data_IF_255186097679
#
_entry.id   IF_255186097679
#
_cell.length_a   1.000
_cell.length_b   1.000
_cell.length_c   1.000
_cell.angle_alpha   90.00
_cell.angle_beta   90.00
_cell.angle_gamma   90.00
#
_symmetry.space_group_name_H-M   'P 1'
#
loop_
_entity.id
_entity.type
_entity.pdbx_description
1 polymer ?
#
# COMPACT_ATOMS: atom_id res chain seq x y z
N UNK A 1 5.50 -3.60 -4.79
CA UNK A 1 4.00 -3.29 -4.98
C UNK A 1 3.39 -3.81 -3.90
N UNK A 2 1.97 -2.74 -3.63
CA UNK A 2 0.86 -3.24 -2.87
C UNK A 2 -0.27 -3.78 -3.97
N UNK A 3 -1.56 -4.65 -3.76
CA UNK A 3 -3.03 -4.50 -4.47
C UNK A 3 -3.46 -4.15 -3.39
N UNK A 4 -4.61 -3.15 -4.00
CA UNK A 4 -5.39 -2.34 -3.16
C UNK A 4 -6.92 -2.09 -3.90
N UNK A 5 -7.77 -2.11 -3.45
CA UNK A 5 -9.30 -1.63 -3.78
C UNK A 5 -9.67 -0.38 -3.54
N UNK A 6 -10.06 0.16 -4.73
CA UNK A 6 -11.10 1.54 -5.14
C UNK A 6 -12.32 0.46 -4.07
N UNK A 7 -13.03 1.98 -3.80
CA UNK A 7 -14.26 2.46 -3.31
C UNK A 7 -14.74 1.91 -4.43
N UNK A 8 -14.69 1.94 -5.98
CA UNK A 8 -15.73 0.93 -6.57
C UNK A 8 -15.43 -0.30 -6.94
N UNK A 9 -14.73 -0.63 -6.27
CA UNK A 9 -14.33 -2.48 -6.28
C UNK A 9 -13.47 -2.64 -7.30
N UNK A 10 -12.51 -1.48 -7.96
CA UNK A 10 -11.53 -1.89 -8.94
C UNK A 10 -10.19 -1.82 -8.35
N UNK A 11 -9.71 -3.11 -8.51
CA UNK A 11 -8.01 -3.19 -8.28
C UNK A 11 -7.10 -2.19 -8.74
N UNK A 12 -6.25 -1.63 -7.91
CA UNK A 12 -4.93 -1.57 -8.57
C UNK A 12 -3.72 -1.98 -7.50
N UNK A 13 -2.07 -1.54 -8.23
CA UNK A 13 -1.59 -1.75 -7.99
C UNK A 13 -0.79 -0.58 -7.54
N UNK A 14 -0.32 -0.11 -6.37
CA UNK A 14 0.51 1.09 -5.34
C UNK A 14 2.04 1.01 -5.39
N UNK A 15 2.82 1.33 -5.82
CA UNK A 15 3.99 1.70 -5.50
C UNK A 15 4.17 1.80 -4.01
N UNK A 16 4.73 1.18 -2.70
CA UNK A 16 4.66 1.32 -1.47
C UNK A 16 6.02 2.50 -1.08
N UNK A 17 6.68 2.98 -1.84
CA UNK A 17 8.15 3.24 -1.64
C UNK A 17 7.44 5.29 -2.21
N UNK A 18 6.14 5.19 -3.06
CA UNK A 18 5.67 6.65 -3.25
C UNK A 18 4.20 6.91 -2.19
N UNK A 19 4.14 6.17 -1.53
CA UNK A 19 3.29 6.48 -0.16
C UNK A 19 3.76 7.56 0.52
N UNK A 20 3.23 8.93 0.76
CA UNK A 20 3.68 9.72 1.56
C UNK A 20 2.86 9.05 3.20
N UNK A 21 1.64 9.39 2.84
CA UNK A 21 0.98 9.54 3.71
C UNK A 21 -0.65 8.07 3.73
N UNK A 22 -0.80 7.52 4.83
CA UNK A 22 -2.14 6.82 4.89
C UNK A 22 -2.79 7.03 6.05
N UNK A 23 -4.41 7.78 5.92
CA UNK A 23 -5.50 8.63 6.92
C UNK A 23 -6.60 7.46 6.68
N UNK A 24 -7.44 7.63 7.89
CA UNK A 24 -8.69 7.08 8.08
C UNK A 24 -9.83 8.00 8.41
N UNK A 25 -10.10 9.03 7.70
CA UNK A 25 -11.68 9.68 7.99
C UNK A 25 -12.30 9.72 6.92
N UNK A 26 -14.06 9.26 6.92
CA UNK A 26 -14.49 8.00 7.83
C UNK A 26 -13.72 6.79 6.57
N UNK A 27 -13.16 7.54 5.71
CA UNK A 27 -12.43 5.55 4.64
C UNK A 27 -11.32 6.30 4.40
N UNK A 28 -10.50 4.73 4.11
CA UNK A 28 -9.30 4.94 4.27
C UNK A 28 -8.61 5.79 2.84
N UNK A 29 -7.55 6.94 3.36
CA UNK A 29 -7.19 7.50 2.18
C UNK A 29 -5.60 7.15 1.78
N UNK A 30 -4.84 6.94 0.87
CA UNK A 30 -3.46 6.91 0.49
C UNK A 30 -3.22 8.43 -0.35
N UNK A 31 -2.34 8.77 0.10
CA UNK A 31 -2.05 10.05 -0.33
C UNK A 31 -0.84 9.81 -1.05
N UNK A 32 -0.19 9.91 -1.89
CA UNK A 32 1.34 9.56 -2.75
C UNK A 32 1.85 11.16 -2.32
N UNK A 33 3.29 10.79 -2.86
CA UNK A 33 4.31 12.16 -2.76
C UNK A 33 4.10 12.99 -3.70
N UNK A 34 3.40 12.35 -4.93
CA UNK A 34 2.93 13.74 -6.24
C UNK A 34 1.66 14.51 -5.71
N UNK A 35 1.50 14.13 -4.51
CA UNK A 35 0.02 14.57 -4.06
C UNK A 35 -1.74 13.85 -4.51
N UNK A 36 -1.14 13.37 -5.09
CA UNK A 36 -2.54 12.28 -5.69
C UNK A 36 -2.87 11.55 -4.22
N UNK A 37 -3.96 11.58 -4.28
CA UNK A 37 -5.18 11.13 -3.46
C UNK A 37 -5.83 9.77 -3.56
N UNK A 38 -5.73 8.51 -3.17
CA UNK A 38 -6.75 7.56 -3.58
C UNK A 38 -7.38 7.10 -2.47
N UNK A 39 -8.52 6.96 -2.36
CA UNK A 39 -9.40 6.40 -1.62
C UNK A 39 -9.70 4.75 -2.04
N UNK A 40 -9.84 4.52 -0.56
CA UNK A 40 -9.43 2.39 -0.83
C UNK A 40 -10.75 1.77 0.35
N UNK A 41 -10.63 0.68 -0.03
CA UNK A 41 -11.58 -0.33 0.69
C UNK A 41 -10.90 -0.62 1.76
N UNK A 42 -9.46 -0.88 2.28
CA UNK A 42 -8.50 -1.42 3.40
C UNK A 42 -8.48 -0.50 3.94
N UNK A 43 -8.36 -0.98 5.46
CA UNK A 43 -8.16 -0.56 6.41
C UNK A 43 -6.83 0.60 6.46
N UNK A 44 -6.39 1.54 7.16
CA UNK A 44 -5.11 1.74 7.33
C UNK A 44 -4.18 0.37 7.70
N UNK A 45 -4.67 -0.25 8.43
CA UNK A 45 -4.01 -0.89 9.34
C UNK A 45 -3.85 -2.46 8.37
N UNK A 46 -4.70 -2.67 7.46
CA UNK A 46 -4.42 -3.65 6.37
C UNK A 46 -3.55 -3.02 5.10
N UNK A 47 -3.44 -1.80 5.06
CA UNK A 47 -2.19 -1.05 4.45
C UNK A 47 -1.04 -1.16 4.50
N UNK A 48 -0.90 -1.13 6.04
CA UNK A 48 0.44 -1.33 6.60
C UNK A 48 0.67 -2.69 6.63
N UNK A 49 0.29 -3.72 6.77
CA UNK A 49 0.38 -5.05 7.05
C UNK A 49 0.73 -5.38 5.31
N UNK A 50 -0.05 -4.93 4.27
CA UNK A 50 0.43 -5.48 3.13
C UNK A 50 1.71 -4.87 2.71
N UNK A 51 2.61 -3.69 2.85
CA UNK A 51 3.20 -3.12 2.95
C UNK A 51 4.35 -3.54 3.71
N UNK A 52 4.36 -4.01 4.73
CA UNK A 52 5.17 -4.95 6.10
C UNK A 52 5.27 -6.52 5.00
N UNK A 53 4.29 -7.45 4.61
CA UNK A 53 4.76 -7.76 3.47
C UNK A 53 5.44 -7.95 2.55
N UNK A 54 5.24 -7.03 1.79
CA UNK A 54 5.78 -6.85 0.47
C UNK A 54 7.35 -6.73 0.74
N UNK A 55 7.66 -6.07 1.60
CA UNK A 55 9.02 -5.89 2.45
C UNK A 55 9.47 -7.11 2.36
N UNK A 56 8.92 -7.56 3.52
CA UNK A 56 9.41 -8.90 3.56
C UNK A 56 10.03 -10.12 2.60
N UNK A 57 9.19 -9.72 1.41
CA UNK A 57 9.56 -10.42 0.25
C UNK A 57 10.48 -10.11 -0.53
N UNK A 58 10.58 -8.91 -0.61
CA UNK A 58 11.94 -8.37 -1.50
C UNK A 58 13.26 -8.60 -0.20
N UNK A 59 12.98 -8.75 0.39
CA UNK A 59 14.32 -8.88 1.40
C UNK A 59 14.33 -10.88 2.32
N UNK A 60 13.86 -11.25 1.79
CA UNK A 60 13.70 -12.75 1.69
C UNK A 60 14.43 -12.98 0.69
N UNK A 61 13.82 -12.86 -0.28
CA UNK A 61 14.70 -13.09 -1.61
C UNK A 61 16.39 -12.67 -1.71
N UNK A 62 16.82 -11.97 -1.47
CA UNK A 62 18.16 -11.52 -0.89
C UNK A 62 19.24 -12.60 0.03
N UNK A 63 18.31 -13.37 0.69
CA UNK A 63 19.03 -14.06 1.61
C UNK A 63 19.64 -15.85 0.66
N UNK A 64 19.18 -16.04 -0.01
CA UNK A 64 19.43 -17.20 -1.19
C UNK A 64 20.98 -17.31 -1.90
N UNK A 65 21.40 -16.28 -1.62
CA UNK A 65 22.23 -15.84 -2.41
C UNK A 65 23.83 -15.40 -1.90
N UNK A 66 24.48 -16.36 -0.65
CA UNK A 66 24.93 -16.05 -0.03
C UNK A 66 25.47 -17.39 1.08
#
# INVERSE_FOLDING_TARGET
>A
MIEITKLNGAKMLVNTSLIETVEETPDTVITLTSGKKIIVKESRQDVKNLVKLARKEIFASDKEDN
#
